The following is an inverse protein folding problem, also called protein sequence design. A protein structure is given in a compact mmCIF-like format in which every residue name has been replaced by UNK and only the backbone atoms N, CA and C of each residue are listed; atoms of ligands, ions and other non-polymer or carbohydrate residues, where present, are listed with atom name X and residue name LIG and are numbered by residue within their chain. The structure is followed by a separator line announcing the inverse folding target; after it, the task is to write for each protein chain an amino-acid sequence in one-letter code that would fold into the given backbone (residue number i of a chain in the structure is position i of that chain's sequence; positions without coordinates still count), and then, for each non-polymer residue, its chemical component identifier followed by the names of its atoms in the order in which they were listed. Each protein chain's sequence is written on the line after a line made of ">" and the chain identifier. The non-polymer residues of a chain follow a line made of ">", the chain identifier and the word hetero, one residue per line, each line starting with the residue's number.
data_IF_359960858718
#
_entry.id   IF_359960858718
#
_cell.length_a   1.000
_cell.length_b   1.000
_cell.length_c   1.000
_cell.angle_alpha   90.00
_cell.angle_beta   90.00
_cell.angle_gamma   90.00
#
_symmetry.space_group_name_H-M   'P 1'
#
loop_
_entity.id
_entity.type
_entity.pdbx_description
1 polymer ?
#
# COMPACT_ATOMS: atom_id res chain seq x y z
N UNK A 1 58.77 -0.24 17.41
CA UNK A 1 59.88 -0.37 16.60
C UNK A 1 59.19 -1.47 15.75
N UNK A 2 58.40 -2.45 16.11
CA UNK A 2 57.98 -3.83 15.25
C UNK A 2 56.82 -3.13 14.28
N UNK A 3 55.85 -2.27 15.40
CA UNK A 3 54.47 -1.85 14.78
C UNK A 3 54.54 -0.91 13.96
N UNK A 4 55.81 -0.19 14.10
CA UNK A 4 55.83 1.01 13.18
C UNK A 4 56.57 0.44 11.82
N UNK A 5 57.23 -0.81 11.71
CA UNK A 5 57.97 -1.19 10.53
C UNK A 5 56.89 -1.95 9.79
N UNK A 6 56.00 -2.84 10.73
CA UNK A 6 54.74 -3.50 9.53
C UNK A 6 53.34 -2.28 9.38
N UNK A 7 53.31 -1.39 9.92
CA UNK A 7 52.89 -0.26 9.72
C UNK A 7 53.49 0.76 8.31
N UNK A 8 54.81 0.75 8.13
CA UNK A 8 55.59 0.80 7.20
C UNK A 8 55.56 0.30 5.91
N UNK A 9 55.26 -1.26 6.10
CA UNK A 9 55.26 -2.74 5.09
C UNK A 9 53.63 -2.62 5.00
N UNK A 10 52.36 -1.89 5.57
CA UNK A 10 51.31 -1.97 5.17
C UNK A 10 51.18 -0.44 4.43
N UNK A 11 51.68 0.11 4.45
CA UNK A 11 51.95 1.70 3.71
C UNK A 11 51.47 0.82 1.87
N UNK A 12 53.01 0.23 1.86
CA UNK A 12 52.89 -0.60 0.65
C UNK A 12 51.91 -1.64 0.23
N UNK A 13 51.80 -2.17 0.65
CA UNK A 13 50.78 -3.34 0.61
C UNK A 13 49.94 -2.86 1.31
N UNK A 14 48.10 -2.51 1.51
CA UNK A 14 47.43 -2.39 2.20
C UNK A 14 46.36 -3.31 2.58
N UNK A 15 46.26 -4.07 2.11
CA UNK A 15 45.23 -5.35 1.69
C UNK A 15 45.80 -6.61 2.52
N UNK A 16 46.90 -6.53 2.73
CA UNK A 16 47.70 -8.40 2.70
C UNK A 16 47.36 -9.10 4.13
N UNK A 17 46.52 -9.39 4.27
CA UNK A 17 45.86 -10.62 5.50
C UNK A 17 46.84 -10.88 6.16
N UNK A 18 47.77 -11.24 5.92
CA UNK A 18 49.09 -11.69 6.80
C UNK A 18 50.03 -10.48 7.59
N UNK A 19 49.80 -9.54 7.09
CA UNK A 19 50.46 -8.55 7.57
C UNK A 19 49.37 -7.93 8.56
N UNK A 20 48.08 -8.03 8.08
CA UNK A 20 46.87 -7.16 9.04
C UNK A 20 47.34 -7.89 10.24
N UNK A 21 47.15 -9.44 9.67
CA UNK A 21 46.47 -10.40 11.51
C UNK A 21 47.71 -10.10 12.29
N UNK A 22 49.23 -9.92 11.73
CA UNK A 22 50.38 -9.94 12.49
C UNK A 22 50.53 -8.90 13.44
N UNK A 23 50.11 -7.46 12.81
CA UNK A 23 49.71 -6.00 13.24
C UNK A 23 48.82 -6.26 14.17
N UNK A 24 47.46 -7.04 14.47
CA UNK A 24 46.16 -7.47 15.13
C UNK A 24 47.25 -7.54 16.00
N UNK A 25 47.88 -9.30 16.42
CA UNK A 25 48.28 -9.62 17.39
C UNK A 25 49.26 -8.66 18.09
N UNK A 26 50.19 -8.07 17.70
CA UNK A 26 51.12 -7.24 17.93
C UNK A 26 50.23 -5.81 18.99
N UNK A 27 49.06 -5.32 18.53
CA UNK A 27 48.32 -4.49 19.03
C UNK A 27 47.68 -5.41 20.36
N UNK A 28 47.39 -5.99 20.03
CA UNK A 28 47.16 -7.07 21.78
C UNK A 28 47.93 -7.12 22.23
N UNK A 29 49.13 -7.62 22.34
CA UNK A 29 50.55 -7.29 23.06
C UNK A 29 51.14 -6.34 23.38
N UNK A 30 50.74 -5.29 22.48
CA UNK A 30 50.82 -3.69 23.24
C UNK A 30 49.85 -3.02 23.76
N UNK A 31 48.71 -3.90 24.09
CA UNK A 31 47.57 -3.12 24.91
C UNK A 31 46.32 -2.08 24.19
N UNK A 32 46.78 -2.23 23.16
CA UNK A 32 46.23 -1.21 22.52
C UNK A 32 44.84 -1.67 21.62
N UNK A 33 43.81 -2.40 22.36
CA UNK A 33 43.19 -3.41 21.86
C UNK A 33 42.06 -2.66 21.21
N UNK A 34 41.76 -1.51 21.09
CA UNK A 34 41.01 -0.98 19.89
C UNK A 34 41.20 -1.04 18.84
N UNK A 35 42.76 -0.45 18.59
CA UNK A 35 43.05 -0.83 17.50
C UNK A 35 43.67 -2.02 16.91
N UNK A 36 43.98 -3.10 17.85
CA UNK A 36 43.77 -4.51 17.39
C UNK A 36 42.15 -4.99 16.59
N UNK A 37 41.07 -4.66 17.66
CA UNK A 37 40.03 -4.94 17.45
C UNK A 37 39.59 -4.03 15.86
N UNK A 38 39.82 -3.24 15.25
CA UNK A 38 39.44 -2.85 13.99
C UNK A 38 40.32 -3.15 13.05
N UNK A 39 41.51 -3.90 13.40
CA UNK A 39 41.78 -4.71 12.11
C UNK A 39 41.41 -6.07 12.38
N UNK A 40 41.24 -6.71 13.10
CA UNK A 40 40.02 -8.06 13.69
C UNK A 40 38.80 -8.03 13.08
N UNK A 41 37.84 -6.45 13.51
CA UNK A 41 36.95 -6.75 12.61
C UNK A 41 36.79 -6.42 10.95
N UNK A 42 38.00 -6.01 10.45
CA UNK A 42 38.20 -5.75 8.69
C UNK A 42 38.36 -7.05 8.71
N UNK A 43 39.33 -8.05 9.40
CA UNK A 43 39.91 -9.53 8.71
C UNK A 43 38.74 -10.16 8.78
N UNK A 44 37.36 -9.65 9.39
CA UNK A 44 36.51 -11.01 9.83
C UNK A 44 36.85 -12.00 10.81
N UNK A 45 38.27 -12.30 11.83
CA UNK A 45 38.54 -12.74 12.45
C UNK A 45 38.01 -13.35 13.29
N UNK A 46 37.88 -14.77 13.71
CA UNK A 46 36.90 -15.17 14.97
C UNK A 46 37.05 -15.02 16.74
N UNK A 47 38.51 -14.49 16.25
CA UNK A 47 39.09 -13.60 17.68
C UNK A 47 38.38 -12.53 17.74
N UNK A 48 37.87 -11.55 17.52
CA UNK A 48 37.48 -10.38 17.48
C UNK A 48 36.11 -10.22 18.77
N UNK A 49 35.21 -11.35 18.79
CA UNK A 49 34.46 -11.60 19.78
C UNK A 49 35.09 -11.95 21.17
N UNK A 50 36.13 -12.77 21.17
CA UNK A 50 37.09 -13.14 22.15
C UNK A 50 37.77 -11.83 23.15
N UNK A 51 38.19 -10.86 21.88
CA UNK A 51 38.63 -10.18 22.05
C UNK A 51 37.99 -8.82 22.91
N UNK A 52 36.61 -8.83 22.18
CA UNK A 52 35.53 -7.87 22.84
C UNK A 52 35.18 -8.14 24.47
N UNK A 53 35.21 -9.34 24.86
CA UNK A 53 34.95 -9.92 25.81
C UNK A 53 35.31 -9.84 26.63
N UNK A 54 36.88 -9.92 26.52
CA UNK A 54 37.96 -9.99 27.58
C UNK A 54 38.45 -9.10 27.94
N UNK A 55 38.32 -7.52 27.31
CA UNK A 55 38.75 -6.44 27.82
C UNK A 55 37.52 -4.92 27.64
N UNK A 56 36.51 -5.44 27.50
CA UNK A 56 35.21 -4.77 27.56
C UNK A 56 35.42 -3.75 26.49
N UNK A 57 35.37 -3.92 25.59
CA UNK A 57 35.84 -2.95 24.29
C UNK A 57 34.70 -2.62 23.89
N UNK A 58 33.46 -2.45 24.21
CA UNK A 58 32.37 -2.20 23.50
C UNK A 58 32.21 -0.58 23.51
N UNK A 59 32.64 0.22 24.42
CA UNK A 59 32.26 1.70 23.98
C UNK A 59 32.71 1.89 22.56
N UNK A 60 33.92 1.20 22.31
CA UNK A 60 34.36 1.09 20.90
C UNK A 60 34.08 0.51 19.82
N UNK A 61 33.15 -0.35 19.98
CA UNK A 61 32.24 -1.42 19.21
C UNK A 61 31.08 -0.34 18.78
N UNK A 62 30.54 0.32 19.56
CA UNK A 62 29.33 1.04 19.15
C UNK A 62 29.06 2.13 18.05
N UNK A 63 30.66 2.73 17.44
CA UNK A 63 30.51 3.17 16.14
C UNK A 63 30.60 2.48 14.84
N UNK A 64 31.29 1.14 15.41
CA UNK A 64 31.70 -0.05 14.48
C UNK A 64 31.19 -1.43 14.18
N UNK A 65 29.45 -1.28 14.92
CA UNK A 65 28.71 -2.21 14.78
C UNK A 65 28.32 -2.52 13.42
N UNK A 66 28.74 -1.55 12.60
CA UNK A 66 28.22 -2.17 11.20
C UNK A 66 29.45 -3.18 10.54
N UNK A 67 30.23 -3.29 11.03
CA UNK A 67 31.43 -3.75 10.65
C UNK A 67 31.50 -5.50 11.34
N UNK A 68 30.52 -5.58 12.51
CA UNK A 68 29.93 -6.55 12.92
C UNK A 68 28.67 -7.89 11.93
N UNK A 69 27.92 -6.37 11.46
CA UNK A 69 27.05 -7.22 10.37
C UNK A 69 27.04 -8.06 9.59
N UNK A 70 28.74 -7.62 8.50
CA UNK A 70 29.43 -8.59 7.95
C UNK A 70 29.58 -9.66 8.14
N UNK A 71 29.71 -10.48 9.70
CA UNK A 71 29.90 -11.56 9.63
C UNK A 71 28.55 -12.65 10.24
N UNK A 72 27.63 -12.71 8.68
CA UNK A 72 26.66 -13.58 8.24
C UNK A 72 26.17 -14.34 9.12
N UNK A 73 27.22 -15.43 9.60
CA UNK A 73 27.36 -16.59 10.24
C UNK A 73 27.03 -16.62 11.60
N UNK A 74 26.92 -15.35 12.41
CA UNK A 74 27.16 -15.56 13.74
C UNK A 74 26.44 -14.16 14.42
N UNK A 75 24.67 -14.26 13.84
CA UNK A 75 24.26 -13.51 14.22
C UNK A 75 23.59 -13.69 15.81
N UNK A 76 23.57 -14.60 16.03
CA UNK A 76 23.13 -15.71 17.06
C UNK A 76 24.27 -15.40 18.25
N UNK A 77 25.79 -15.69 18.16
CA UNK A 77 26.52 -15.61 19.09
C UNK A 77 26.47 -14.08 19.53
N UNK A 78 26.68 -12.85 18.08
CA UNK A 78 26.48 -11.44 18.74
C UNK A 78 25.32 -11.38 19.70
N UNK A 79 23.94 -11.95 19.02
CA UNK A 79 22.82 -11.00 20.11
C UNK A 79 22.93 -11.85 21.63
N UNK A 80 24.06 -13.24 21.98
CA UNK A 80 23.77 -13.50 23.18
C UNK A 80 25.28 -13.23 24.02
N UNK A 81 26.27 -12.63 22.62
CA UNK A 81 27.26 -11.91 23.32
C UNK A 81 27.35 -10.70 24.06
N UNK A 82 26.05 -10.17 23.49
CA UNK A 82 25.40 -8.44 23.74
C UNK A 82 24.67 -8.72 25.02
N UNK A 83 23.85 -9.94 25.33
CA UNK A 83 22.78 -9.98 26.85
C UNK A 83 23.22 -9.29 27.75
N UNK A 84 24.37 -8.46 28.11
CA UNK A 84 24.76 -8.14 28.96
C UNK A 84 24.82 -6.44 29.05
N UNK A 85 24.47 -6.13 27.67
CA UNK A 85 24.49 -5.03 27.30
C UNK A 85 23.05 -4.53 25.99
N UNK A 86 21.95 -4.58 26.96
CA UNK A 86 20.77 -4.27 26.00
C UNK A 86 20.53 -3.10 25.02
N UNK A 87 21.38 -1.72 25.75
CA UNK A 87 21.42 -0.51 24.90
C UNK A 87 22.36 -1.09 23.21
N UNK A 88 23.12 -1.55 23.39
CA UNK A 88 24.24 -2.05 22.25
C UNK A 88 23.61 -3.21 21.60
N UNK A 89 22.75 -3.92 22.21
CA UNK A 89 21.98 -5.30 21.38
C UNK A 89 20.69 -4.39 20.68
N UNK A 90 19.52 -3.27 21.18
CA UNK A 90 18.95 -2.68 20.43
C UNK A 90 19.65 -1.89 18.64
N UNK A 91 20.89 -1.25 19.22
CA UNK A 91 21.60 -0.33 18.19
C UNK A 91 22.22 -1.41 16.93
N UNK A 92 22.63 -2.66 17.35
CA UNK A 92 22.81 -3.55 16.40
C UNK A 92 21.42 -4.36 15.85
N UNK A 93 20.82 -4.64 16.84
CA UNK A 93 19.46 -4.91 15.82
C UNK A 93 18.30 -4.07 15.02
N UNK A 94 18.57 -2.92 15.25
CA UNK A 94 18.15 -1.59 14.70
C UNK A 94 18.77 -1.08 13.09
N UNK A 95 19.93 -1.77 13.24
CA UNK A 95 21.27 -1.40 12.21
C UNK A 95 20.89 -2.75 11.46
N UNK A 96 21.05 -4.20 11.98
CA UNK A 96 20.43 -5.46 10.84
C UNK A 96 19.21 -5.24 10.74
N UNK A 97 17.76 -4.64 10.92
CA UNK A 97 16.87 -4.49 10.30
C UNK A 97 16.87 -3.91 8.91
N UNK A 98 17.61 -2.23 9.29
CA UNK A 98 17.58 -1.55 8.42
C UNK A 98 18.05 -2.17 7.04
N UNK A 99 19.52 -3.32 6.87
CA UNK A 99 19.68 -3.66 6.28
C UNK A 99 19.43 -4.95 5.54
N UNK A 100 18.85 -6.06 6.48
CA UNK A 100 18.17 -7.25 5.60
C UNK A 100 16.78 -7.42 7.20
N UNK A 101 15.75 -7.15 6.59
CA UNK A 101 14.73 -7.52 7.30
C UNK A 101 14.20 -9.19 7.65
N UNK A 102 14.87 -9.87 7.03
CA UNK A 102 14.51 -11.32 7.19
C UNK A 102 15.29 -11.94 8.15
N UNK A 103 16.95 -11.44 8.38
CA UNK A 103 17.64 -12.22 9.18
C UNK A 103 17.14 -11.95 10.92
N UNK A 104 16.55 -10.70 11.10
CA UNK A 104 16.26 -10.37 12.41
C UNK A 104 14.81 -11.05 12.99
N UNK A 105 14.27 -11.80 12.09
CA UNK A 105 12.69 -12.61 12.45
C UNK A 105 12.79 -13.08 13.76
N UNK A 106 13.82 -14.25 14.10
CA UNK A 106 13.52 -14.39 15.35
C UNK A 106 14.68 -13.70 16.78
N UNK A 107 14.52 -12.34 16.13
CA UNK A 107 15.18 -11.25 17.50
C UNK A 107 13.67 -10.38 17.06
N UNK A 108 12.91 -10.25 16.60
CA UNK A 108 11.67 -9.18 16.93
C UNK A 108 11.23 -9.57 17.76
N UNK A 109 11.17 -10.29 18.56
CA UNK A 109 10.03 -10.35 20.22
C UNK A 109 11.10 -9.78 21.08
N UNK A 110 12.41 -9.74 20.93
CA UNK A 110 13.63 -9.34 21.54
C UNK A 110 13.37 -7.68 21.62
N UNK A 111 13.47 -7.32 20.12
CA UNK A 111 13.76 -6.04 19.84
C UNK A 111 12.59 -5.52 19.80
N UNK A 112 11.21 -5.54 19.90
CA UNK A 112 10.04 -4.87 20.50
C UNK A 112 10.28 -4.59 22.12
N UNK A 113 10.44 -5.60 23.07
CA UNK A 113 10.81 -4.83 24.14
C UNK A 113 12.26 -3.67 24.42
N UNK A 114 13.19 -4.23 23.61
CA UNK A 114 14.12 -3.06 23.74
C UNK A 114 14.14 -2.27 22.87
N UNK A 115 13.24 -1.83 21.96
CA UNK A 115 12.70 -0.81 20.98
C UNK A 115 11.54 0.21 22.46
N UNK A 116 11.02 -0.79 23.20
CA UNK A 116 10.48 0.09 23.86
C UNK A 116 10.71 0.32 25.40
N UNK A 117 12.59 -0.01 25.40
CA UNK A 117 13.17 0.68 26.61
C UNK A 117 13.93 1.63 26.25
N UNK A 118 14.32 2.04 24.97
CA UNK A 118 15.67 2.52 24.34
C UNK A 118 15.26 3.63 23.29
N UNK A 119 13.89 3.40 22.46
CA UNK A 119 13.90 3.95 21.41
C UNK A 119 12.61 3.66 20.77
N UNK A 120 12.06 4.90 21.62
CA UNK A 120 9.96 4.96 21.35
C UNK A 120 9.51 5.34 19.84
N UNK A 121 10.55 6.45 19.67
CA UNK A 121 10.07 6.80 18.06
C UNK A 121 10.25 5.95 17.09
N UNK A 122 11.46 5.20 16.85
CA UNK A 122 11.36 3.98 15.70
C UNK A 122 10.52 2.81 15.86
N UNK A 123 9.86 2.61 16.72
CA UNK A 123 9.18 1.61 17.27
C UNK A 123 7.83 1.70 15.95
N UNK A 124 7.64 2.69 16.13
CA UNK A 124 6.03 2.85 14.72
C UNK A 124 6.60 2.30 13.14
N UNK A 125 7.54 3.05 12.63
CA UNK A 125 8.26 2.48 11.97
C UNK A 125 8.84 0.91 11.56
N UNK A 126 9.41 0.98 12.82
CA UNK A 126 9.92 -0.73 12.44
C UNK A 126 8.42 -1.26 12.81
N UNK A 127 7.55 -1.54 13.43
CA UNK A 127 5.98 -2.46 13.14
C UNK A 127 5.26 -2.17 12.07
N UNK A 128 5.81 -0.51 11.38
CA UNK A 128 4.67 -0.52 9.46
C UNK A 128 5.72 -1.31 8.98
N UNK A 129 7.07 -1.62 9.29
CA UNK A 129 8.38 -2.49 7.94
C UNK A 129 8.11 -3.71 8.00
N UNK A 130 7.98 -3.78 9.28
CA UNK A 130 7.40 -5.96 10.02
C UNK A 130 6.22 -6.30 9.33
N UNK A 131 6.93 -7.32 8.34
CA UNK A 131 5.81 -8.28 7.80
C UNK A 131 5.20 -9.43 8.95
N UNK A 132 6.79 -9.98 9.49
CA UNK A 132 6.56 -11.03 10.69
C UNK A 132 6.37 -10.78 12.17
N UNK A 133 6.44 -9.95 12.52
CA UNK A 133 5.94 -9.30 13.85
C UNK A 133 4.94 -10.07 14.67
N UNK A 134 5.36 -10.57 15.77
CA UNK A 134 4.41 -11.17 16.74
C UNK A 134 3.53 -10.04 17.64
N UNK A 135 2.54 -9.51 16.93
CA UNK A 135 1.31 -8.53 16.96
C UNK A 135 1.07 -8.40 18.54
N UNK A 136 0.60 -10.05 19.34
CA UNK A 136 -0.04 -9.98 20.38
C UNK A 136 1.27 -9.61 21.61
N UNK A 137 2.33 -9.82 21.36
CA UNK A 137 3.34 -10.08 22.64
C UNK A 137 3.77 -8.18 22.26
N UNK A 138 3.55 -7.89 21.34
CA UNK A 138 3.91 -6.01 20.85
C UNK A 138 2.55 -5.85 21.57
N UNK A 139 1.48 -6.02 21.53
CA UNK A 139 0.35 -5.36 21.87
C UNK A 139 0.82 -5.83 23.75
N UNK A 140 0.88 -6.64 24.01
CA UNK A 140 0.59 -6.52 25.70
C UNK A 140 2.60 -5.83 26.31
N UNK A 141 3.30 -5.45 25.72
CA UNK A 141 4.28 -4.40 26.22
C UNK A 141 4.06 -3.10 25.79
N UNK A 142 3.19 -3.16 24.65
CA UNK A 142 2.62 -1.79 24.45
C UNK A 142 1.45 -0.76 25.51
N UNK A 143 0.98 -2.15 26.05
CA UNK A 143 0.08 -1.86 26.95
C UNK A 143 0.48 -1.51 28.47
N UNK A 144 1.49 -2.70 28.43
CA UNK A 144 2.50 -2.60 30.27
C UNK A 144 2.66 -0.86 30.39
N UNK A 145 3.04 -0.67 29.00
CA UNK A 145 3.92 0.61 29.01
C UNK A 145 2.80 1.82 28.56
N UNK A 146 1.89 1.69 28.58
CA UNK A 146 0.94 2.98 28.23
C UNK A 146 1.13 3.76 26.55
N UNK A 147 1.76 2.92 25.83
CA UNK A 147 2.26 3.53 24.37
C UNK A 147 1.10 3.72 23.60
N UNK A 148 -0.28 4.79 23.77
CA UNK A 148 -1.20 4.54 22.66
C UNK A 148 -1.07 4.35 21.71
N UNK A 149 -0.76 5.06 20.84
CA UNK A 149 -0.37 5.31 19.51
C UNK A 149 -0.20 4.30 18.50
N UNK A 150 0.96 3.50 19.50
CA UNK A 150 1.80 2.23 18.78
C UNK A 150 0.06 1.00 19.13
N UNK A 151 -0.68 1.18 20.04
CA UNK A 151 -1.43 0.27 20.50
C UNK A 151 -2.24 0.31 19.41
N UNK A 152 -3.27 1.52 19.33
CA UNK A 152 -4.18 1.76 18.71
C UNK A 152 -3.62 1.41 16.75
N UNK A 153 -2.47 1.36 16.37
CA UNK A 153 -1.59 0.88 15.29
C UNK A 153 -1.84 -0.67 14.96
N UNK A 154 -1.38 -1.22 16.30
CA UNK A 154 -1.51 -2.38 16.13
C UNK A 154 -2.55 -3.24 16.50
N UNK A 155 -3.60 -2.46 17.13
CA UNK A 155 -4.85 -2.98 16.94
C UNK A 155 -5.76 -3.00 16.01
N UNK A 156 -5.54 -1.57 15.21
CA UNK A 156 -5.67 -1.48 13.61
C UNK A 156 -5.54 -3.04 12.91
N UNK A 157 -4.07 -3.32 12.99
CA UNK A 157 -3.87 -4.08 12.19
C UNK A 157 -4.47 -5.53 12.47
N UNK A 158 -4.63 -5.68 13.71
CA UNK A 158 -5.43 -7.29 14.28
C UNK A 158 -7.10 -7.22 14.13
N UNK A 159 -7.31 -6.25 13.34
CA UNK A 159 -8.64 -5.97 13.15
C UNK A 159 -9.52 -5.99 14.44
N UNK A 160 -8.53 -5.58 15.64
CA UNK A 160 -9.81 -4.96 16.88
C UNK A 160 -9.71 -3.43 16.81
N UNK A 161 -10.43 -3.00 15.54
CA UNK A 161 -10.86 -1.22 15.89
C UNK A 161 -11.55 -0.92 16.55
N UNK A 162 -12.64 -1.75 17.56
CA UNK A 162 -13.78 -1.51 18.47
C UNK A 162 -12.94 -0.97 19.75
N UNK A 163 -11.48 -1.89 20.22
CA UNK A 163 -10.72 -1.78 21.32
C UNK A 163 -10.15 -0.51 20.90
N UNK A 164 -9.35 -0.32 19.53
CA UNK A 164 -8.40 0.52 19.52
C UNK A 164 -9.17 2.36 19.47
N UNK A 165 -10.57 2.23 18.79
CA UNK A 165 -11.75 3.22 19.33
C UNK A 165 -11.64 3.89 20.56
N UNK A 166 -11.72 2.96 20.94
CA UNK A 166 -11.84 2.87 22.66
C UNK A 166 -10.67 3.62 23.77
N UNK A 167 -10.07 3.33 23.14
CA UNK A 167 -8.31 3.69 23.72
C UNK A 167 -8.32 5.02 23.06
N UNK A 168 -8.42 5.28 21.73
CA UNK A 168 -8.41 7.10 21.50
C UNK A 168 -9.37 7.98 22.53
N UNK A 169 -10.56 7.42 22.50
CA UNK A 169 -11.71 8.03 22.73
C UNK A 169 -11.75 8.03 24.51
N UNK A 170 -11.02 7.08 25.59
CA UNK A 170 -10.56 7.20 26.68
C UNK A 170 -8.95 8.14 27.26
N UNK A 171 -8.45 7.40 26.26
CA UNK A 171 -6.75 7.56 26.55
C UNK A 171 -6.42 9.08 25.93
N UNK A 172 -6.17 9.41 24.76
CA UNK A 172 -5.89 10.15 23.66
C UNK A 172 -6.61 11.67 24.05
N UNK A 173 -7.80 11.57 23.67
CA UNK A 173 -9.49 11.99 24.23
C UNK A 173 -9.07 13.44 22.61
N UNK A 174 -8.36 13.01 21.78
CA UNK A 174 -8.05 13.21 20.59
C UNK A 174 -9.36 13.52 19.72
N UNK A 175 -10.54 14.17 19.60
CA UNK A 175 -11.24 13.99 18.70
C UNK A 175 -11.02 13.99 17.23
N UNK A 176 -9.88 14.82 16.73
CA UNK A 176 -9.84 14.47 15.09
C UNK A 176 -8.78 13.62 15.00
N UNK A 177 -8.14 12.98 15.54
CA UNK A 177 -7.25 11.41 15.16
C UNK A 177 -8.42 10.02 15.44
N UNK A 178 -9.72 10.14 16.30
CA UNK A 178 -10.63 9.27 16.31
C UNK A 178 -11.29 8.98 15.12
N UNK A 179 -11.53 10.63 14.69
CA UNK A 179 -12.64 10.55 13.45
C UNK A 179 -11.59 10.27 12.26
N UNK A 180 -10.35 10.25 12.22
CA UNK A 180 -9.41 10.00 10.73
C UNK A 180 -9.07 8.44 10.99
N UNK A 181 -9.25 8.02 11.81
CA UNK A 181 -9.35 6.16 12.44
C UNK A 181 -10.44 6.11 11.39
N UNK A 182 -11.64 6.55 12.44
CA UNK A 182 -13.49 5.67 12.17
C UNK A 182 -13.67 5.92 10.57
N UNK A 183 -13.01 7.39 10.17
CA UNK A 183 -12.59 7.58 8.05
C UNK A 183 -12.03 6.58 7.67
N UNK A 184 -10.67 5.90 7.78
CA UNK A 184 -10.05 5.13 7.63
C UNK A 184 -10.20 3.65 7.98
N UNK A 185 -11.47 3.31 8.83
CA UNK A 185 -11.91 1.81 8.65
C UNK A 185 -12.90 2.16 8.04
N UNK A 186 -13.85 2.61 7.68
CA UNK A 186 -15.59 3.15 6.95
C UNK A 186 -16.38 2.26 7.64
N UNK A 187 -16.33 1.76 8.74
CA UNK A 187 -17.22 0.89 9.68
C UNK A 187 -18.39 1.84 10.13
N UNK A 188 -19.38 1.68 10.12
CA UNK A 188 -20.97 1.71 10.89
C UNK A 188 -21.05 1.97 11.98
N UNK A 189 -20.60 0.74 12.22
CA UNK A 189 -21.10 0.52 13.83
C UNK A 189 -19.32 0.96 14.95
N UNK A 190 -18.60 0.95 14.34
CA UNK A 190 -17.48 2.17 15.07
C UNK A 190 -17.90 3.66 14.73
N UNK A 191 -18.63 3.89 14.15
CA UNK A 191 -19.20 5.35 14.03
C UNK A 191 -20.75 5.53 15.10
N UNK A 192 -21.26 4.48 14.73
CA UNK A 192 -22.24 4.78 16.32
C UNK A 192 -21.66 4.43 17.52
N UNK A 193 -20.82 3.91 17.77
CA UNK A 193 -19.84 3.53 18.96
C UNK A 193 -19.47 4.81 19.89
N UNK A 194 -18.79 5.83 18.19
CA UNK A 194 -18.23 6.94 18.48
C UNK A 194 -18.87 8.13 18.88
N UNK A 195 -20.68 7.62 18.22
CA UNK A 195 -21.84 8.81 18.68
C UNK A 195 -22.38 8.75 19.77
N UNK A 196 -22.39 7.43 20.11
CA UNK A 196 -22.41 7.10 21.45
C UNK A 196 -21.67 7.32 22.81
N UNK A 197 -20.18 7.29 22.43
CA UNK A 197 -19.61 8.37 23.47
C UNK A 197 -19.78 9.68 23.24
N UNK A 198 -19.76 10.20 22.19
CA UNK A 198 -19.98 11.32 22.31
C UNK A 198 -20.84 12.30 22.75
N UNK A 199 -22.18 11.66 23.04
CA UNK A 199 -23.27 12.39 23.40
C UNK A 199 -23.22 13.14 24.36
N UNK A 200 -22.14 13.02 25.55
CA UNK A 200 -22.43 13.35 26.49
C UNK A 200 -20.88 14.29 26.40
N UNK A 201 -20.34 14.49 25.32
CA UNK A 201 -19.11 15.67 25.39
C UNK A 201 -19.31 16.66 23.91
N UNK A 202 -19.48 18.23 24.25
CA UNK A 202 -19.91 19.01 23.33
C UNK A 202 -18.78 19.38 22.29
N UNK A 203 -17.39 19.08 22.89
CA UNK A 203 -16.35 19.03 21.57
C UNK A 203 -16.00 18.32 20.96
N UNK A 204 -16.62 17.19 21.51
CA UNK A 204 -16.68 16.31 20.27
C UNK A 204 -17.78 16.11 19.33
N UNK A 205 -19.10 16.24 20.13
CA UNK A 205 -19.89 16.80 18.97
C UNK A 205 -19.24 17.76 17.58
N UNK A 206 -18.91 18.92 18.11
CA UNK A 206 -18.14 19.82 17.49
C UNK A 206 -17.71 19.15 16.04
N UNK A 207 -16.09 18.78 16.60
CA UNK A 207 -15.71 17.86 16.24
C UNK A 207 -15.71 16.76 14.90
N UNK A 208 -16.48 16.32 15.30
CA UNK A 208 -17.61 15.33 14.56
C UNK A 208 -18.06 15.88 13.63
N UNK A 209 -18.93 17.13 14.05
CA UNK A 209 -19.73 17.70 12.45
C UNK A 209 -19.31 18.59 11.75
N UNK A 210 -17.84 19.18 12.30
CA UNK A 210 -16.78 19.70 11.23
C UNK A 210 -15.89 18.71 10.25
N UNK A 211 -16.22 17.45 10.46
CA UNK A 211 -15.50 16.11 9.63
C UNK A 211 -16.46 14.85 9.12
N UNK A 212 -17.61 15.15 9.31
CA UNK A 212 -18.73 13.98 9.17
C UNK A 212 -19.23 13.99 7.34
N UNK A 213 -18.76 15.30 6.52
CA UNK A 213 -19.47 15.42 5.72
C UNK A 213 -19.78 14.30 4.26
N UNK A 214 -18.87 12.91 4.67
CA UNK A 214 -19.34 12.12 3.26
C UNK A 214 -19.61 10.84 3.77
N UNK A 215 -19.44 10.69 5.00
CA UNK A 215 -19.76 9.08 6.18
C UNK A 215 -20.26 8.67 6.74
N UNK A 216 -21.11 9.09 7.14
CA UNK A 216 -22.39 9.70 8.47
C UNK A 216 -23.15 10.62 7.66
N UNK A 217 -24.78 9.91 7.66
CA UNK A 217 -25.48 10.77 8.15
C UNK A 217 -25.87 12.43 8.71
N UNK A 218 -25.80 13.16 8.62
CA UNK A 218 -25.83 14.10 9.75
C UNK A 218 -27.24 14.43 10.87
N UNK A 219 -28.36 13.45 10.19
CA UNK A 219 -29.22 13.49 10.18
C UNK A 219 -29.86 12.59 11.91
N UNK A 220 -28.81 11.51 11.41
CA UNK A 220 -28.79 10.40 12.68
C UNK A 220 -28.02 11.33 13.59
N UNK A 221 -26.74 11.96 13.84
CA UNK A 221 -26.45 12.61 15.00
C UNK A 221 -27.65 14.03 15.55
N UNK A 222 -27.66 14.54 14.74
CA UNK A 222 -28.56 15.51 15.31
C UNK A 222 -30.08 14.74 15.80
N UNK A 223 -30.57 13.63 15.47
CA UNK A 223 -31.89 12.91 16.23
C UNK A 223 -31.42 12.47 17.56
N UNK A 224 -29.59 12.32 17.63
CA UNK A 224 -28.83 11.62 18.73
C UNK A 224 -28.66 12.11 20.25
N UNK A 225 -28.53 14.10 19.52
CA UNK A 225 -28.32 15.21 20.17
C UNK A 225 -29.71 15.15 21.09
N UNK A 226 -29.09 15.20 22.79
CA UNK A 226 -29.82 15.78 23.72
C UNK A 226 -30.15 17.16 23.78
N UNK A 227 -31.92 17.34 23.89
CA UNK A 227 -32.24 18.88 23.96
C UNK A 227 -31.39 19.55 24.97
N UNK A 228 -31.06 20.84 25.03
CA UNK A 228 -30.70 21.94 26.46
C UNK A 228 -28.72 21.63 26.26
N UNK A 229 -28.52 20.89 25.61
CA UNK A 229 -26.98 21.07 25.18
C UNK A 229 -26.41 22.24 24.44
N UNK A 230 -25.54 23.07 25.23
CA UNK A 230 -25.02 24.25 24.83
C UNK A 230 -23.54 23.07 24.00
N UNK A 231 -23.66 23.13 22.48
CA UNK A 231 -22.60 23.06 21.81
C UNK A 231 -21.98 24.07 20.86
N UNK A 232 -20.41 24.33 21.17
CA UNK A 232 -19.93 25.77 20.74
C UNK A 232 -19.74 25.44 19.17
N UNK A 233 -20.21 26.48 18.53
CA UNK A 233 -19.65 26.84 17.21
C UNK A 233 -20.25 25.80 16.01
N UNK A 234 -22.32 25.43 16.97
CA UNK A 234 -22.90 24.75 16.01
C UNK A 234 -23.37 25.37 14.87
N UNK A 235 -23.42 26.37 14.34
CA UNK A 235 -23.62 27.12 13.75
C UNK A 235 -23.14 27.54 12.33
N UNK A 236 -21.48 27.55 12.92
CA UNK A 236 -20.66 27.42 11.58
C UNK A 236 -20.32 26.03 11.46
N UNK A 237 -20.72 25.23 11.88
CA UNK A 237 -20.06 23.65 11.78
C UNK A 237 -21.53 22.93 10.70
N UNK A 238 -23.06 23.70 10.80
CA UNK A 238 -24.08 23.38 10.56
C UNK A 238 -24.08 23.70 9.05
N UNK A 239 -23.72 25.49 8.84
CA UNK A 239 -23.17 25.94 6.97
C UNK A 239 -22.55 25.09 6.66
N UNK A 240 -20.99 24.86 7.19
CA UNK A 240 -20.09 24.34 6.64
C UNK A 240 -20.87 22.74 6.19
N UNK A 241 -21.59 21.87 6.77
CA UNK A 241 -22.09 20.51 6.14
C UNK A 241 -23.08 20.80 5.33
N UNK A 242 -23.90 21.85 5.27
CA UNK A 242 -25.00 22.38 4.12
C UNK A 242 -24.59 22.58 2.71
N UNK A 243 -23.25 23.57 3.57
CA UNK A 243 -22.44 24.04 2.02
C UNK A 243 -21.51 22.55 1.23
N UNK A 244 -21.03 22.15 1.72
CA UNK A 244 -20.34 20.43 1.66
C UNK A 244 -21.25 19.79 0.88
N UNK A 245 -22.83 19.54 1.01
CA UNK A 245 -23.99 18.89 0.80
C UNK A 245 -24.18 19.58 -0.90
N UNK A 246 -24.84 20.88 -0.57
CA UNK A 246 -25.36 21.12 -1.85
C UNK A 246 -23.75 21.68 -2.99
N UNK A 247 -22.88 21.21 -2.72
CA UNK A 247 -21.74 20.73 -3.49
C UNK A 247 -21.92 19.58 -3.96
N UNK A 248 -21.60 18.24 -3.07
CA UNK A 248 -22.23 17.22 -3.26
C UNK A 248 -23.42 17.12 -4.66
N UNK A 249 -24.23 17.65 -4.36
CA UNK A 249 -25.77 17.67 -5.01
C UNK A 249 -25.18 17.99 -6.10
N UNK A 250 -24.55 19.88 -6.64
CA UNK A 250 -24.36 20.73 -7.78
C UNK A 250 -23.43 19.24 -8.36
N UNK A 251 -22.20 18.90 -7.89
CA UNK A 251 -21.44 18.07 -8.28
C UNK A 251 -22.21 16.28 -9.33
N UNK A 252 -22.87 15.78 -8.31
CA UNK A 252 -24.12 15.09 -9.15
C UNK A 252 -24.88 15.44 -10.04
N UNK A 253 -25.74 16.15 -10.11
CA UNK A 253 -26.15 16.97 -11.09
C UNK A 253 -25.34 17.22 -12.35
N UNK A 254 -24.19 18.04 -12.31
CA UNK A 254 -23.31 18.55 -13.24
C UNK A 254 -22.95 16.92 -13.76
N UNK A 255 -22.32 16.20 -13.36
CA UNK A 255 -21.88 15.02 -13.96
C UNK A 255 -23.21 13.75 -14.53
N UNK A 256 -24.06 13.98 -13.76
CA UNK A 256 -25.22 13.33 -14.34
C UNK A 256 -25.57 14.04 -16.27
N UNK A 257 -25.75 15.66 -15.98
CA UNK A 257 -26.00 16.17 -16.85
C UNK A 257 -25.32 16.10 -18.09
N UNK A 258 -23.94 15.92 -18.20
CA UNK A 258 -22.46 15.80 -18.58
C UNK A 258 -22.48 14.64 -19.17
N UNK A 259 -23.07 13.19 -18.72
CA UNK A 259 -22.89 11.82 -19.34
C UNK A 259 -24.16 11.80 -19.65
N UNK A 260 -25.50 12.06 -19.50
CA UNK A 260 -26.61 12.44 -20.41
C UNK A 260 -26.13 12.91 -21.68
N UNK A 261 -25.86 14.68 -21.91
CA UNK A 261 -25.55 14.89 -22.82
C UNK A 261 -24.21 14.25 -23.80
N UNK A 262 -22.83 13.48 -23.45
CA UNK A 262 -22.24 12.47 -23.95
C UNK A 262 -22.75 11.57 -24.46
N UNK A 263 -23.98 10.95 -24.10
CA UNK A 263 -24.48 9.70 -24.01
C UNK A 263 -25.50 9.97 -25.39
N UNK A 264 -25.91 11.16 -25.42
CA UNK A 264 -26.77 11.87 -26.75
C UNK A 264 -25.88 12.18 -28.06
N UNK A 265 -24.81 12.46 -27.27
CA UNK A 265 -23.82 13.27 -28.49
C UNK A 265 -22.89 11.95 -29.18
N UNK A 266 -22.48 10.78 -28.30
CA UNK A 266 -22.05 9.31 -29.05
C UNK A 266 -23.25 9.29 -29.92
N UNK A 267 -24.48 9.33 -29.44
CA UNK A 267 -25.43 8.38 -30.24
C UNK A 267 -26.09 8.79 -31.46
N UNK A 268 -26.01 10.33 -31.17
CA UNK A 268 -26.28 10.83 -32.64
C UNK A 268 -24.96 10.55 -33.95
N UNK A 269 -23.40 10.45 -32.89
CA UNK A 269 -22.60 10.61 -33.91
C UNK A 269 -22.68 9.01 -34.31
N UNK A 270 -23.09 8.33 -33.68
CA UNK A 270 -23.08 6.40 -34.14
C UNK A 270 -23.94 6.74 -35.72
N UNK A 271 -25.28 7.21 -34.89
CA UNK A 271 -26.72 7.02 -36.04
C UNK A 271 -25.76 8.08 -37.06
N UNK A 272 -25.28 9.05 -37.26
CA UNK A 272 -24.73 10.08 -38.44
C UNK A 272 -23.81 8.65 -39.21
N UNK A 273 -22.80 8.25 -38.12
CA UNK A 273 -21.98 7.28 -39.43
C UNK A 273 -22.79 6.40 -39.65
N UNK A 274 -23.68 5.41 -39.21
CA UNK A 274 -24.27 4.38 -39.44
C UNK A 274 -25.41 4.77 -40.79
N UNK A 275 -25.54 5.77 -41.24
CA UNK A 275 -26.35 6.63 -41.90
C UNK A 275 -25.38 7.16 -43.44
N UNK A 276 -24.36 7.07 -43.30
CA UNK A 276 -23.54 7.26 -44.12
C UNK A 276 -23.33 6.07 -45.26
N UNK A 277 -23.67 6.55 -46.29
CA UNK A 277 -23.58 5.57 -47.99
C UNK A 277 -21.70 5.24 -47.68
N UNK A 278 -21.54 4.16 -47.97
CA UNK A 278 -20.70 2.92 -48.01
C UNK A 278 -20.30 2.91 -49.44
N UNK A 279 -19.06 3.27 -49.69
CA UNK A 279 -18.58 3.34 -51.64
C UNK A 279 -18.40 2.15 -51.86
N UNK A 280 -19.23 1.44 -52.76
CA UNK A 280 -18.82 0.16 -53.36
C UNK A 280 -18.53 0.67 -54.87
N UNK A 281 -17.10 -0.04 -55.14
CA UNK A 281 -16.24 0.14 -55.69
C UNK A 281 -16.29 -0.92 -56.80
N UNK A 282 -15.52 -1.58 -58.12
CA UNK A 282 -15.22 -2.50 -58.63
C UNK A 282 -14.09 -3.65 -58.27
N UNK A 283 -13.28 -2.33 -57.35
CA UNK A 283 -12.47 -3.49 -56.20
C UNK A 283 -12.70 -4.27 -54.99
N UNK A 284 -14.31 -4.11 -55.19
CA UNK A 284 -15.05 -4.73 -53.70
C UNK A 284 -15.46 -5.95 -54.14
N UNK A 285 -15.10 -7.30 -53.47
CA UNK A 285 -15.39 -8.39 -53.60
C UNK A 285 -16.30 -9.05 -52.39
N UNK A 286 -17.62 -10.03 -53.04
CA UNK A 286 -18.37 -10.81 -52.08
C UNK A 286 -17.73 -11.87 -51.10
N UNK A 287 -17.78 -11.50 -49.89
CA UNK A 287 -16.84 -12.68 -48.77
C UNK A 287 -17.13 -13.95 -49.26
N UNK A 288 -18.53 -14.16 -49.71
CA UNK A 288 -18.89 -16.02 -49.14
C UNK A 288 -18.83 -16.10 -51.03
N UNK A 289 -18.59 -15.58 -51.95
CA UNK A 289 -18.24 -16.47 -53.10
C UNK A 289 -17.08 -15.52 -53.86
N UNK A 290 -16.33 -14.52 -53.07
CA UNK A 290 -15.04 -14.06 -54.07
C UNK A 290 -15.07 -13.62 -55.20
N UNK A 291 -15.98 -13.58 -55.88
CA UNK A 291 -16.42 -12.69 -57.10
C UNK A 291 -16.64 -11.11 -56.60
N UNK A 292 -16.39 -10.13 -58.16
CA UNK A 292 -16.30 -8.50 -57.67
C UNK A 292 -18.13 -8.63 -57.44
N UNK A 293 -18.52 -7.50 -56.55
CA UNK A 293 -19.63 -7.26 -55.54
C UNK A 293 -20.78 -6.48 -57.06
N UNK A 294 -20.17 -5.71 -58.29
CA UNK A 294 -20.47 -5.36 -58.81
C UNK A 294 -20.17 -6.07 -60.52
N UNK A 295 -21.47 -6.72 -61.15
CA UNK A 295 -21.33 -7.13 -62.59
C UNK A 295 -20.67 -5.90 -63.49
N UNK A 296 -19.26 -6.75 -64.22
CA UNK A 296 -18.91 -5.95 -65.49
C UNK A 296 -19.40 -5.57 -66.45
N UNK A 297 -21.16 -6.55 -66.54
CA UNK A 297 -22.26 -5.65 -67.40
C UNK A 297 -23.44 -4.62 -66.64
N UNK A 298 -23.12 -3.51 -67.03
CA UNK A 298 -23.78 -2.47 -66.43
C UNK A 298 -25.63 -2.84 -66.62
N UNK A 299 -25.84 -3.57 -67.77
CA UNK A 299 -27.41 -3.83 -68.00
C UNK A 299 -28.09 -4.68 -67.13
N UNK A 300 -27.15 -6.07 -66.38
CA UNK A 300 -27.86 -6.87 -64.85
C UNK A 300 -28.54 -5.90 -63.97
N UNK A 301 -29.63 -6.28 -63.51
CA UNK A 301 -30.04 -5.88 -62.33
C UNK A 301 -29.36 -6.65 -60.52
N UNK A 302 -28.32 -5.58 -60.34
CA UNK A 302 -27.68 -6.42 -59.05
C UNK A 302 -28.06 -6.13 -57.54
N UNK A 303 -28.22 -6.77 -57.02
CA UNK A 303 -28.56 -6.78 -55.56
C UNK A 303 -27.44 -7.09 -54.29
N UNK A 304 -27.39 -5.88 -53.90
CA UNK A 304 -25.78 -6.40 -52.67
C UNK A 304 -26.10 -5.56 -51.25
N UNK A 305 -26.21 -6.15 -50.11
CA UNK A 305 -25.82 -5.88 -48.97
C UNK A 305 -24.85 -5.91 -48.22
N UNK A 306 -24.82 -4.77 -47.62
CA UNK A 306 -23.27 -4.01 -47.23
C UNK A 306 -23.68 -3.91 -45.43
N UNK A 307 -22.48 -4.72 -45.10
CA UNK A 307 -22.92 -4.63 -43.34
C UNK A 307 -21.97 -3.29 -42.97
N UNK A 308 -22.83 -2.97 -41.71
CA UNK A 308 -21.67 -1.74 -41.17
C UNK A 308 -20.70 -2.29 -40.51
N UNK A 309 -20.21 -3.52 -40.81
CA UNK A 309 -18.57 -4.19 -40.27
C UNK A 309 -17.93 -4.01 -42.01
N UNK A 310 -18.62 -3.20 -43.13
CA UNK A 310 -17.99 -3.32 -44.52
C UNK A 310 -17.72 -4.61 -45.21
N UNK A 311 -18.43 -5.63 -44.58
CA UNK A 311 -18.31 -6.72 -45.46
C UNK A 311 -19.23 -6.46 -46.18
N UNK A 312 -19.25 -7.14 -47.38
CA UNK A 312 -20.12 -7.02 -48.85
C UNK A 312 -20.32 -8.57 -49.24
N UNK A 313 -21.71 -8.39 -49.52
CA UNK A 313 -22.27 -9.79 -50.00
C UNK A 313 -23.53 -9.34 -51.32
N UNK A 314 -22.95 -10.30 -52.40
CA UNK A 314 -24.66 -10.23 -53.22
C UNK A 314 -25.59 -11.03 -52.14
N UNK A 315 -26.78 -10.46 -52.48
CA UNK A 315 -28.23 -10.95 -52.00
C UNK A 315 -28.45 -12.71 -52.16
N UNK A 316 -27.98 -13.01 -53.33
CA UNK A 316 -28.23 -14.02 -53.30
C UNK A 316 -27.26 -15.23 -52.18
N UNK A 317 -26.11 -14.39 -51.78
CA UNK A 317 -25.01 -15.10 -51.86
C UNK A 317 -25.39 -15.26 -49.75
N UNK A 318 -26.77 -14.28 -49.38
CA UNK A 318 -26.57 -14.30 -47.60
C UNK A 318 -27.92 -15.40 -47.71
N UNK A 319 -27.58 -16.25 -46.76
CA UNK A 319 -28.57 -17.41 -46.26
C UNK A 319 -30.06 -16.66 -45.65
N UNK A 320 -31.13 -16.65 -46.68
CA UNK A 320 -32.71 -16.75 -46.81
C UNK A 320 -32.93 -16.06 -44.93
N UNK A 321 -33.43 -15.16 -44.45
CA UNK A 321 -33.58 -14.87 -43.35
C UNK A 321 -35.04 -16.14 -42.40
N UNK A 322 -34.31 -17.07 -41.72
CA UNK A 322 -35.41 -17.32 -40.72
C UNK A 322 -36.51 -16.52 -40.35
N UNK A 323 -37.91 -17.18 -40.26
CA UNK A 323 -38.98 -16.32 -40.05
C UNK A 323 -38.91 -15.43 -38.29
N UNK A 324 -38.15 -15.97 -37.62
CA UNK A 324 -37.61 -15.45 -36.21
C UNK A 324 -36.90 -14.31 -35.79
N UNK A 325 -36.20 -13.85 -37.04
CA UNK A 325 -35.47 -12.63 -36.97
C UNK A 325 -34.96 -11.22 -37.64
N UNK A 326 -35.62 -10.73 -38.03
CA UNK A 326 -35.59 -9.24 -38.90
C UNK A 326 -34.65 -8.95 -39.37
N UNK A 327 -33.56 -8.98 -37.94
CA UNK A 327 -32.27 -8.82 -38.21
C UNK A 327 -30.75 -9.34 -38.83
N UNK A 328 -31.24 -9.12 -40.56
CA UNK A 328 -29.75 -9.74 -41.05
C UNK A 328 -28.02 -9.54 -39.91
N UNK A 329 -27.64 -10.32 -40.21
CA UNK A 329 -25.84 -10.04 -39.09
C UNK A 329 -24.63 -10.74 -40.35
N UNK A 330 -23.85 -10.20 -40.30
CA UNK A 330 -22.70 -10.38 -40.80
C UNK A 330 -22.24 -11.93 -40.78
N UNK A 331 -22.48 -12.75 -41.30
CA UNK A 331 -21.75 -14.37 -41.26
C UNK A 331 -20.09 -14.36 -40.70
N UNK A 332 -19.69 -13.36 -41.15
CA UNK A 332 -18.36 -13.25 -40.82
C UNK A 332 -17.39 -12.61 -39.42
N UNK A 333 -18.31 -11.73 -38.97
CA UNK A 333 -18.42 -10.79 -37.47
C UNK A 333 -19.50 -11.40 -36.81
N UNK A 334 -20.42 -12.51 -37.13
CA UNK A 334 -21.21 -12.97 -35.98
C UNK A 334 -20.42 -14.47 -35.91
N UNK A 335 -19.18 -15.44 -36.74
CA UNK A 335 -18.59 -16.47 -36.33
C UNK A 335 -17.72 -15.43 -35.56
N UNK A 336 -17.07 -14.13 -35.64
CA UNK A 336 -15.67 -13.89 -35.26
C UNK A 336 -16.18 -12.92 -33.62
N UNK A 337 -17.42 -12.87 -33.25
CA UNK A 337 -17.90 -12.14 -32.41
C UNK A 337 -18.55 -13.57 -31.28
N UNK A 338 -17.20 -13.84 -31.02
CA UNK A 338 -16.86 -14.15 -29.37
C UNK A 338 -16.07 -13.20 -28.99
N UNK A 339 -16.38 -11.80 -28.88
CA UNK A 339 -15.43 -10.87 -28.71
C UNK A 339 -16.02 -10.48 -27.11
N UNK A 340 -15.18 -10.03 -26.14
CA UNK A 340 -15.08 -9.59 -24.73
C UNK A 340 -16.52 -8.83 -24.76
N UNK A 341 -17.34 -9.63 -24.15
CA UNK A 341 -19.02 -8.34 -23.48
C UNK A 341 -20.16 -9.52 -23.68
N UNK A 342 -20.44 -10.22 -24.85
CA UNK A 342 -21.15 -10.98 -24.70
C UNK A 342 -22.10 -12.06 -23.68
N UNK A 343 -21.27 -11.93 -23.18
CA UNK A 343 -21.30 -13.30 -21.84
C UNK A 343 -22.53 -12.37 -20.66
N UNK A 344 -22.89 -10.87 -21.15
CA UNK A 344 -23.93 -10.23 -19.97
C UNK A 344 -25.15 -10.41 -20.01
N UNK A 345 -25.68 -11.32 -20.94
CA UNK A 345 -27.02 -11.15 -21.49
C UNK A 345 -27.37 -12.52 -21.41
N UNK A 346 -26.74 -13.84 -20.79
CA UNK A 346 -27.30 -15.05 -20.73
C UNK A 346 -26.87 -15.58 -18.79
N UNK A 347 -27.30 -13.99 -18.12
CA UNK A 347 -27.04 -14.78 -16.58
C UNK A 347 -27.99 -13.70 -15.87
N UNK A 348 -29.11 -13.95 -16.84
CA UNK A 348 -30.41 -13.72 -16.18
C UNK A 348 -31.39 -14.45 -16.84
N UNK A 349 -31.53 -15.56 -16.35
CA UNK A 349 -32.51 -17.06 -16.42
C UNK A 349 -32.68 -17.78 -15.22
#
# INVERSE_FOLDING_TARGET
>A
VIVQAVRGHLKKDSQNRTLLKTLAELYTYDKNYSSALEIYLTLRHKDAFQLIHKHNLFSSIKDKIVLLMDFDSEIKKVVEELEDRPELQHVYLHKLFRRDHRKGQRYHEKQISLYAEYDRPNLLPFLRDSIHCPLEKALEICQQRNFVEETVYLLSRMGNSRSALKMITQELQDVDKAIEFAKEQDDGELWEDLILYSIDKPPFITGLLNNIGTHVDPILLIHRIKEGMEIPNLRDSLVKILQDYNLQILLREGCKKILVADSLSLLKKMHRTQMKGVLVDEENICESCLSPVLPSDAAKPFSVVVFHCRHMFHKECLPVPSMSSPAQFCNICSAKHRGPGSAILEMKK
#
